data_IF_077402522282
#
_entry.id   IF_077402522282
#
_cell.length_a   1.000
_cell.length_b   1.000
_cell.length_c   1.000
_cell.angle_alpha   90.00
_cell.angle_beta   90.00
_cell.angle_gamma   90.00
#
_symmetry.space_group_name_H-M   'P 1'
#
loop_
_entity.id
_entity.type
_entity.pdbx_description
1 polymer ?
#
# COMPACT_ATOMS: atom_id res chain seq x y z
N UNK A 1 31.61 9.47 -9.93
CA UNK A 1 30.74 11.37 -10.08
C UNK A 1 28.99 10.32 -9.90
N UNK A 2 28.63 10.79 -8.72
CA UNK A 2 26.95 10.63 -8.21
C UNK A 2 26.09 11.71 -8.65
N UNK A 3 26.59 12.88 -9.06
CA UNK A 3 25.63 13.91 -9.10
C UNK A 3 25.03 14.26 -10.08
N UNK A 4 24.62 13.36 -10.99
CA UNK A 4 23.73 13.21 -12.56
C UNK A 4 22.33 13.00 -11.96
N UNK A 5 21.16 13.21 -11.75
CA UNK A 5 19.66 12.88 -12.12
C UNK A 5 18.94 12.62 -13.54
N UNK A 6 18.06 11.90 -13.29
CA UNK A 6 17.15 12.17 -15.07
C UNK A 6 15.55 12.48 -13.87
N UNK A 7 14.82 13.05 -14.96
CA UNK A 7 13.12 13.19 -14.41
C UNK A 7 12.67 12.80 -15.96
N UNK A 8 11.85 11.63 -15.23
CA UNK A 8 11.00 11.21 -16.50
C UNK A 8 9.52 11.46 -16.10
N UNK A 9 8.96 11.26 -17.21
CA UNK A 9 7.66 11.37 -17.61
C UNK A 9 6.93 9.97 -17.14
N UNK A 10 5.85 9.99 -16.85
CA UNK A 10 5.57 8.46 -15.97
C UNK A 10 5.17 7.49 -17.26
N UNK A 11 5.18 7.67 -18.24
CA UNK A 11 4.84 6.59 -19.76
C UNK A 11 6.57 6.23 -19.94
N UNK A 12 7.71 7.32 -19.85
CA UNK A 12 9.07 7.11 -20.07
C UNK A 12 9.42 5.94 -19.00
N UNK A 13 9.31 6.26 -17.75
CA UNK A 13 9.61 5.52 -16.65
C UNK A 13 8.87 3.72 -16.65
N UNK A 14 7.49 3.72 -17.34
CA UNK A 14 7.12 3.01 -17.44
C UNK A 14 7.97 1.92 -18.61
N UNK A 15 8.43 2.34 -19.24
CA UNK A 15 9.13 2.22 -20.68
C UNK A 15 10.38 1.43 -19.70
N UNK A 16 11.42 2.40 -19.21
CA UNK A 16 12.32 1.96 -18.49
C UNK A 16 12.41 0.52 -17.69
N UNK A 17 10.64 0.41 -16.94
CA UNK A 17 10.59 -0.21 -16.31
C UNK A 17 9.97 -1.75 -17.01
N UNK A 18 9.32 -1.83 -17.98
CA UNK A 18 8.81 -2.68 -18.85
C UNK A 18 10.11 -3.43 -19.64
N UNK A 19 10.95 -2.86 -20.36
CA UNK A 19 12.14 -3.38 -20.58
C UNK A 19 13.80 -3.53 -19.89
N UNK A 20 13.96 -3.00 -18.42
CA UNK A 20 15.13 -2.44 -18.13
C UNK A 20 15.03 -2.64 -16.81
N UNK A 21 13.98 -3.41 -16.06
CA UNK A 21 13.57 -3.35 -14.75
C UNK A 21 15.27 -3.46 -13.87
N UNK A 22 15.62 -4.76 -13.95
CA UNK A 22 17.11 -4.41 -13.12
C UNK A 22 17.65 -3.95 -13.04
N UNK A 23 17.95 -3.08 -14.26
CA UNK A 23 19.04 -1.74 -14.79
C UNK A 23 18.15 -0.72 -14.13
N UNK A 24 17.22 -0.56 -14.12
CA UNK A 24 16.34 0.81 -13.84
C UNK A 24 16.64 0.62 -11.88
N UNK A 25 16.57 -0.44 -11.23
CA UNK A 25 16.64 -0.60 -9.94
C UNK A 25 18.07 -0.48 -9.98
N UNK A 26 18.92 -0.67 -10.15
CA UNK A 26 20.55 -0.53 -10.51
C UNK A 26 21.07 0.71 -10.42
N UNK A 27 20.29 1.63 -11.09
CA UNK A 27 20.47 2.98 -11.76
C UNK A 27 20.31 3.70 -9.86
N UNK A 28 19.17 3.10 -9.38
CA UNK A 28 18.62 4.31 -8.25
C UNK A 28 19.16 3.77 -6.97
N UNK A 29 20.30 2.86 -7.47
CA UNK A 29 20.80 2.71 -6.06
C UNK A 29 22.19 3.68 -5.97
N UNK A 30 22.34 4.41 -7.35
CA UNK A 30 23.62 5.51 -7.49
C UNK A 30 23.38 6.99 -7.66
N UNK A 31 22.19 7.09 -8.46
CA UNK A 31 21.35 8.29 -8.71
C UNK A 31 20.19 8.11 -8.61
N UNK A 32 19.55 9.74 -8.78
CA UNK A 32 18.66 10.17 -8.12
C UNK A 32 17.35 10.06 -9.37
N UNK A 33 16.00 9.40 -9.47
CA UNK A 33 15.63 9.74 -10.43
C UNK A 33 14.22 10.07 -9.97
N UNK A 34 13.27 11.20 -10.99
CA UNK A 34 12.37 11.80 -10.37
C UNK A 34 11.03 11.28 -11.86
N UNK A 35 9.97 10.72 -11.24
CA UNK A 35 9.01 10.76 -12.00
C UNK A 35 7.45 11.54 -11.62
N UNK A 36 7.26 11.76 -12.99
CA UNK A 36 6.37 12.80 -13.09
C UNK A 36 4.85 12.57 -14.19
N UNK A 37 3.42 12.87 -13.41
CA UNK A 37 2.60 12.36 -14.28
C UNK A 37 2.41 12.84 -15.61
N UNK A 38 2.08 12.45 -16.79
CA UNK A 38 1.90 12.77 -18.00
C UNK A 38 1.01 13.67 -18.40
N UNK A 39 1.47 14.57 -19.51
CA UNK A 39 0.56 15.73 -19.41
C UNK A 39 -0.90 15.34 -20.01
N UNK A 40 -1.31 14.38 -20.56
CA UNK A 40 -2.52 13.96 -20.94
C UNK A 40 -3.20 13.79 -19.27
N UNK A 41 -2.96 13.95 -18.60
CA UNK A 41 -4.02 13.93 -16.91
C UNK A 41 -4.28 15.03 -16.75
N UNK A 42 -4.88 16.09 -17.33
CA UNK A 42 -5.22 16.76 -17.33
C UNK A 42 -6.39 17.36 -16.20
N UNK A 43 -7.37 16.15 -15.80
CA UNK A 43 -8.12 16.20 -14.22
C UNK A 43 -7.02 16.40 -13.35
N UNK A 44 -5.89 16.39 -13.48
CA UNK A 44 -4.83 16.40 -12.19
C UNK A 44 -4.92 14.83 -11.15
N UNK A 45 -5.34 13.76 -12.02
CA UNK A 45 -5.47 12.69 -11.69
C UNK A 45 -3.78 11.57 -11.34
N UNK A 46 -3.33 11.17 -10.40
CA UNK A 46 -1.99 10.43 -9.92
C UNK A 46 -2.14 9.20 -11.00
N UNK A 47 -0.67 8.37 -10.93
CA UNK A 47 -0.58 7.41 -11.11
C UNK A 47 0.11 6.50 -9.65
N UNK A 48 -0.10 5.13 -9.72
CA UNK A 48 0.08 4.82 -8.27
C UNK A 48 1.50 4.40 -8.43
N UNK A 49 2.22 5.64 -6.98
CA UNK A 49 3.43 5.87 -6.83
C UNK A 49 3.97 4.10 -6.86
N UNK A 50 3.92 3.28 -6.16
CA UNK A 50 4.07 1.87 -6.03
C UNK A 50 5.03 1.39 -6.66
N UNK A 51 4.77 1.71 -7.99
CA UNK A 51 4.96 0.94 -9.28
C UNK A 51 6.52 1.73 -9.17
N UNK A 52 6.59 2.93 -9.14
CA UNK A 52 7.79 3.43 -9.39
C UNK A 52 9.12 3.26 -8.01
N UNK A 53 8.16 3.27 -7.06
CA UNK A 53 9.01 2.69 -5.46
C UNK A 53 9.75 0.94 -5.52
N UNK A 54 8.80 0.39 -6.21
CA UNK A 54 8.80 -0.87 -6.66
C UNK A 54 10.69 -0.91 -7.49
N UNK A 55 11.01 -0.17 -8.60
CA UNK A 55 11.63 0.19 -9.35
C UNK A 55 13.31 0.88 -7.82
N UNK A 56 13.25 1.50 -6.63
CA UNK A 56 13.70 2.48 -6.32
C UNK A 56 13.77 3.72 -6.52
N UNK A 57 12.91 4.26 -7.41
CA UNK A 57 12.75 5.35 -7.43
C UNK A 57 12.37 6.35 -6.50
N UNK A 58 13.31 7.22 -5.95
CA UNK A 58 13.42 8.11 -5.26
C UNK A 58 12.59 9.38 -4.97
N UNK A 59 12.11 10.34 -6.27
CA UNK A 59 11.53 11.42 -6.26
C UNK A 59 10.21 10.79 -7.14
N UNK A 60 9.18 10.45 -6.47
CA UNK A 60 7.70 9.73 -7.23
C UNK A 60 7.10 11.13 -7.24
N UNK A 61 6.79 12.39 -8.22
CA UNK A 61 6.26 13.13 -7.73
C UNK A 61 4.73 12.91 -8.35
N UNK A 62 3.81 13.58 -7.52
CA UNK A 62 2.22 13.52 -7.95
C UNK A 62 1.63 14.63 -7.39
N UNK A 63 0.46 14.93 -7.76
CA UNK A 63 -0.76 16.02 -7.48
C UNK A 63 -1.00 16.13 -6.50
N UNK A 64 -0.60 16.96 -5.25
CA UNK A 64 -1.42 16.66 -4.05
C UNK A 64 -2.49 17.18 -3.74
N UNK A 65 -3.50 18.12 -4.32
CA UNK A 65 -4.59 18.52 -4.97
C UNK A 65 -5.58 17.56 -5.09
N UNK A 66 -5.39 16.31 -5.58
CA UNK A 66 -5.84 15.40 -5.85
C UNK A 66 -5.73 13.99 -4.54
N UNK A 67 -6.92 14.03 -3.76
CA UNK A 67 -6.44 12.86 -2.79
C UNK A 67 -6.85 11.44 -3.27
N UNK A 68 -6.59 11.13 -4.38
CA UNK A 68 -6.71 9.79 -4.67
C UNK A 68 -6.12 8.66 -4.11
N UNK A 69 -6.72 7.45 -4.56
CA UNK A 69 -5.75 6.47 -3.62
C UNK A 69 -4.13 6.53 -3.77
N UNK A 70 -3.56 7.13 -4.92
CA UNK A 70 -2.46 6.88 -5.26
C UNK A 70 -1.99 7.77 -4.00
N UNK A 71 -2.42 9.44 -3.95
CA UNK A 71 -2.29 9.85 -3.13
C UNK A 71 -2.48 9.91 -1.28
N UNK A 72 -3.07 9.14 -1.28
CA UNK A 72 -3.84 8.07 0.08
C UNK A 72 -2.63 7.65 0.75
N UNK A 73 -1.88 6.51 -0.48
CA UNK A 73 -0.69 5.82 0.01
C UNK A 73 0.51 6.47 0.15
N UNK A 74 0.83 7.38 -0.36
CA UNK A 74 1.34 8.79 -0.29
C UNK A 74 2.25 9.48 0.79
N UNK A 75 0.47 9.84 1.84
CA UNK A 75 0.48 10.33 2.56
C UNK A 75 0.66 9.70 3.75
N UNK A 76 -0.06 8.49 3.67
CA UNK A 76 0.21 6.90 4.64
C UNK A 76 1.37 6.82 5.21
N UNK A 77 1.79 6.26 4.05
CA UNK A 77 3.70 5.54 3.63
C UNK A 77 4.44 6.76 4.04
N UNK A 78 4.49 7.85 3.85
CA UNK A 78 5.26 8.88 4.50
C UNK A 78 4.99 9.94 5.92
N UNK A 79 3.65 9.35 6.25
CA UNK A 79 3.82 9.51 8.26
C UNK A 79 4.78 9.25 8.70
N UNK A 80 5.35 7.71 8.39
CA UNK A 80 6.11 7.29 8.81
C UNK A 80 7.70 7.65 9.27
N UNK A 81 8.84 7.21 9.71
CA UNK A 81 9.57 8.18 9.91
C UNK A 81 9.58 9.36 10.47
N UNK A 82 8.60 9.81 11.59
CA UNK A 82 8.60 10.30 12.25
C UNK A 82 7.76 12.11 11.04
N UNK A 83 7.11 11.73 10.21
CA UNK A 83 6.96 12.32 9.01
C UNK A 83 8.11 13.24 8.14
N UNK A 84 9.18 12.94 8.51
CA UNK A 84 9.93 13.68 7.62
C UNK A 84 10.35 13.37 6.40
N UNK A 85 9.41 12.91 5.44
CA UNK A 85 9.10 13.18 4.26
C UNK A 85 10.38 11.70 3.58
N UNK A 86 11.16 11.29 4.33
CA UNK A 86 12.22 10.34 4.24
C UNK A 86 11.73 9.02 4.35
N UNK A 87 12.12 8.04 3.47
CA UNK A 87 12.23 6.45 3.91
C UNK A 87 13.12 6.01 3.33
N UNK A 88 13.89 4.57 4.19
CA UNK A 88 15.06 4.60 3.83
C UNK A 88 14.73 3.21 3.04
N UNK A 89 15.22 2.91 1.52
CA UNK A 89 14.86 1.93 1.09
C UNK A 89 15.35 0.35 1.17
N UNK A 90 14.51 -0.80 1.29
CA UNK A 90 15.15 -1.80 1.85
C UNK A 90 16.30 -2.61 1.00
N UNK A 91 17.30 -3.16 1.65
CA UNK A 91 18.54 -3.39 1.82
C UNK A 91 19.08 -3.90 0.28
N UNK A 92 18.47 -4.80 -0.54
CA UNK A 92 18.45 -5.38 -1.59
C UNK A 92 18.84 -4.32 -2.81
N UNK A 93 17.53 -3.23 -2.14
CA UNK A 93 17.70 -1.77 -3.16
C UNK A 93 18.80 -0.96 -3.16
N UNK A 94 19.79 -1.24 -2.11
CA UNK A 94 20.86 -0.47 -1.90
C UNK A 94 22.30 -1.13 -1.98
N UNK A 95 22.43 -2.20 -1.72
CA UNK A 95 23.70 -2.99 -2.40
C UNK A 95 23.74 -3.44 -3.23
N UNK A 96 25.15 -2.83 -3.76
CA UNK A 96 25.94 -2.67 -5.03
C UNK A 96 26.17 -4.22 -5.50
N UNK A 97 26.23 -5.17 -4.56
CA UNK A 97 26.39 -6.73 -4.90
C UNK A 97 25.13 -7.30 -4.98
N UNK A 98 24.23 -6.90 -4.73
CA UNK A 98 22.51 -7.40 -5.01
C UNK A 98 22.39 -6.90 -6.75
N UNK A 99 21.48 -8.11 -7.14
CA UNK A 99 20.33 -7.41 -8.09
C UNK A 99 18.98 -7.95 -7.91
N UNK A 100 17.76 -7.05 -8.05
CA UNK A 100 16.60 -6.98 -7.89
C UNK A 100 15.53 -6.89 -9.07
N UNK A 101 14.75 -7.85 -9.46
CA UNK A 101 13.50 -7.47 -10.66
C UNK A 101 12.72 -7.37 -9.54
N UNK A 102 11.84 -6.38 -9.77
CA UNK A 102 10.49 -5.55 -9.31
C UNK A 102 9.75 -6.45 -9.99
N UNK A 103 9.68 -7.52 -10.58
CA UNK A 103 8.55 -8.37 -11.38
C UNK A 103 9.12 -10.27 -11.22
N UNK A 104 9.79 -10.27 -9.94
CA UNK A 104 9.69 -11.85 -9.78
C UNK A 104 8.96 -12.02 -9.19
N UNK A 105 8.48 -13.82 -9.21
CA UNK A 105 7.34 -14.04 -8.49
C UNK A 105 7.90 -14.79 -7.34
N UNK A 106 9.41 -15.06 -7.72
CA UNK A 106 10.06 -15.80 -6.23
C UNK A 106 10.59 -15.14 -5.05
N UNK A 107 10.55 -15.11 -3.94
CA UNK A 107 11.29 -14.52 -3.26
C UNK A 107 12.77 -14.32 -3.59
N UNK A 108 12.82 -12.89 -2.77
CA UNK A 108 14.27 -12.16 -3.15
C UNK A 108 15.28 -13.07 -2.24
N UNK A 109 16.52 -13.36 -2.46
CA UNK A 109 17.47 -13.97 -1.94
C UNK A 109 17.56 -13.28 -0.28
N UNK A 110 17.78 -14.12 0.75
CA UNK A 110 18.01 -12.88 2.15
C UNK A 110 16.10 -12.27 2.58
N UNK A 111 15.30 -12.44 1.74
CA UNK A 111 14.14 -12.02 2.18
C UNK A 111 12.98 -13.21 2.59
N UNK A 112 12.53 -12.61 4.02
CA UNK A 112 11.77 -14.06 3.85
C UNK A 112 10.43 -13.60 3.65
N UNK A 113 9.46 -14.39 2.58
CA UNK A 113 8.17 -13.82 2.24
C UNK A 113 7.11 -14.43 2.93
N UNK A 114 6.22 -13.12 3.57
CA UNK A 114 4.94 -13.44 4.61
C UNK A 114 3.55 -13.93 4.54
N UNK A 115 3.20 -14.65 5.36
CA UNK A 115 1.57 -15.25 5.06
C UNK A 115 1.03 -13.56 6.01
N UNK A 116 -0.26 -12.93 5.49
CA UNK A 116 -0.82 -12.11 5.98
C UNK A 116 -2.42 -12.44 5.76
N UNK A 117 -3.32 -12.28 6.80
CA UNK A 117 -4.25 -12.54 6.90
C UNK A 117 -5.37 -11.56 7.66
N UNK A 118 -6.60 -10.90 7.50
CA UNK A 118 -6.55 -9.65 8.06
C UNK A 118 -8.30 -10.23 8.26
N UNK A 119 -9.10 -10.57 9.10
CA UNK A 119 -10.50 -10.90 9.80
C UNK A 119 -10.94 -9.60 9.93
N UNK A 120 -11.70 -8.54 8.91
CA UNK A 120 -12.55 -7.39 9.51
C UNK A 120 -13.50 -7.84 10.74
N UNK A 121 -13.73 -7.04 12.05
CA UNK A 121 -14.48 -7.66 12.70
C UNK A 121 -15.87 -6.73 12.94
N UNK A 122 -15.86 -5.59 13.10
CA UNK A 122 -17.10 -4.55 13.16
C UNK A 122 -15.99 -2.95 13.01
N UNK A 123 -17.08 -2.08 13.04
CA UNK A 123 -16.50 -0.57 13.09
C UNK A 123 -17.64 -0.06 14.35
N UNK A 124 -16.41 0.74 14.34
CA UNK A 124 -17.34 1.80 15.53
C UNK A 124 -17.26 3.57 14.98
N UNK A 125 -18.69 4.52 15.47
CA UNK A 125 -18.25 5.35 14.94
C UNK A 125 -18.14 6.18 13.57
N UNK A 126 -18.44 5.27 12.69
CA UNK A 126 -18.23 4.84 10.96
C UNK A 126 -18.88 6.49 10.41
N UNK A 127 -20.26 6.57 10.73
CA UNK A 127 -20.93 7.59 10.62
C UNK A 127 -21.97 8.29 11.13
N UNK A 128 -22.32 9.26 11.40
CA UNK A 128 -23.67 9.63 12.41
C UNK A 128 -24.88 9.60 11.55
N UNK A 129 -24.78 8.96 10.12
CA UNK A 129 -25.95 9.06 9.66
C UNK A 129 -26.25 7.44 9.89
N UNK A 130 -27.52 6.84 9.42
CA UNK A 130 -28.20 5.98 9.34
C UNK A 130 -27.96 5.11 7.86
N UNK A 131 -26.80 4.84 7.39
CA UNK A 131 -27.00 4.55 6.07
C UNK A 131 -25.56 2.90 6.19
N UNK A 132 -25.97 2.42 4.75
CA UNK A 132 -25.33 1.46 5.07
C UNK A 132 -23.33 1.01 4.76
N UNK A 133 -22.85 0.32 5.24
CA UNK A 133 -20.91 0.62 5.38
C UNK A 133 -20.38 -1.05 4.83
N UNK A 134 -19.37 -0.70 4.04
CA UNK A 134 -18.56 -1.93 3.94
C UNK A 134 -17.34 -1.29 4.29
N UNK A 135 -16.41 -2.84 4.08
CA UNK A 135 -14.80 -2.54 4.50
C UNK A 135 -14.09 -3.02 3.16
N UNK A 136 -13.04 -2.25 2.73
CA UNK A 136 -11.72 -2.71 1.81
C UNK A 136 -10.44 -3.10 2.16
N UNK A 137 -10.08 -3.64 2.05
CA UNK A 137 -8.89 -4.34 3.15
C UNK A 137 -7.67 -4.58 1.37
N UNK A 138 -7.48 -3.70 1.07
CA UNK A 138 -6.15 -3.79 -0.16
C UNK A 138 -4.72 -4.20 -0.12
N UNK A 139 -3.82 -4.67 -0.63
CA UNK A 139 -2.35 -4.54 -0.40
C UNK A 139 -1.56 -4.21 -1.78
N UNK A 140 -0.36 -2.93 -1.11
CA UNK A 140 -0.21 -2.74 -2.18
C UNK A 140 1.57 -2.66 -2.30
N UNK A 141 2.20 -2.96 -2.96
CA UNK A 141 4.19 -3.86 -2.73
C UNK A 141 4.17 -4.29 -4.09
N UNK A 142 4.85 -4.79 -4.55
CA UNK A 142 5.25 -5.84 -6.00
C UNK A 142 4.62 -5.91 -6.97
N UNK A 143 4.02 -6.33 -7.79
CA UNK A 143 2.94 -6.63 -8.83
C UNK A 143 2.15 -7.88 -8.18
N UNK A 144 2.84 -8.90 -7.67
CA UNK A 144 2.63 -9.67 -7.41
C UNK A 144 2.26 -10.22 -6.63
N UNK A 145 2.30 -9.21 -5.27
CA UNK A 145 1.70 -8.36 -3.93
C UNK A 145 0.87 -7.70 -3.67
N UNK A 146 0.52 -7.31 -4.90
CA UNK A 146 -0.83 -6.31 -5.30
C UNK A 146 -1.99 -6.83 -5.30
N UNK A 147 -3.08 -6.39 -3.95
CA UNK A 147 -3.93 -7.26 -4.71
C UNK A 147 -5.51 -5.94 -4.24
N UNK A 148 -6.43 -5.90 -5.33
CA UNK A 148 -7.04 -3.95 -5.01
C UNK A 148 -8.55 -5.04 -5.57
N UNK A 149 -9.26 -4.33 -5.06
CA UNK A 149 -11.02 -4.72 -5.13
C UNK A 149 -11.14 -6.13 -5.23
N UNK A 150 -10.29 -7.21 -4.32
CA UNK A 150 -11.26 -8.29 -3.93
C UNK A 150 -11.49 -8.50 -2.89
N UNK A 151 -11.02 -7.93 -2.21
CA UNK A 151 -11.47 -8.81 -0.60
C UNK A 151 -11.96 -7.03 0.13
N UNK A 152 -13.47 -7.65 -0.12
CA UNK A 152 -14.01 -6.53 0.84
C UNK A 152 -15.55 -7.35 1.15
N UNK A 153 -16.04 -6.49 2.61
CA UNK A 153 -17.38 -7.44 3.62
C UNK A 153 -18.32 -7.16 2.72
N UNK A 154 -18.91 -8.16 3.15
CA UNK A 154 -20.67 -7.44 3.46
C UNK A 154 -20.56 -6.19 3.35
N UNK A 155 -22.22 -5.53 2.68
CA UNK A 155 -22.47 -4.02 3.38
C UNK A 155 -23.62 -4.44 4.43
N UNK A 156 -23.15 -3.97 5.63
CA UNK A 156 -24.10 -3.54 6.75
C UNK A 156 -25.12 -2.67 6.42
N UNK A 157 -26.32 -2.77 6.47
CA UNK A 157 -27.19 -1.93 6.24
C UNK A 157 -27.35 -1.11 7.51
N UNK A 158 -27.96 0.75 7.33
CA UNK A 158 -28.64 1.16 8.13
C UNK A 158 -27.82 1.03 9.87
N UNK A 159 -26.65 0.85 9.75
CA UNK A 159 -25.98 0.64 11.38
C UNK A 159 -24.28 1.51 10.93
N UNK A 160 -24.01 3.08 10.94
CA UNK A 160 -23.03 3.28 10.69
C UNK A 160 -22.34 3.62 12.01
N UNK A 161 -22.97 3.09 13.47
CA UNK A 161 -22.69 3.06 14.71
C UNK A 161 -21.37 2.63 15.34
N UNK A 162 -22.03 1.27 14.88
CA UNK A 162 -21.29 -0.04 15.23
C UNK A 162 -21.58 -1.18 15.17
N UNK A 163 -21.57 -0.87 12.83
CA UNK A 163 -21.43 -2.79 12.50
C UNK A 163 -20.51 -3.51 12.94
N UNK A 164 -21.52 -4.79 12.73
CA UNK A 164 -20.47 -6.18 12.96
C UNK A 164 -20.31 -6.84 11.34
N UNK A 165 -19.45 -7.04 11.05
CA UNK A 165 -18.65 -7.43 9.56
C UNK A 165 -18.67 -9.14 9.76
N UNK A 166 -18.16 -9.53 10.80
CA UNK A 166 -17.91 -10.59 11.11
C UNK A 166 -17.46 -11.85 9.99
N UNK A 167 -17.14 -11.16 8.79
CA UNK A 167 -16.47 -11.99 7.75
C UNK A 167 -15.30 -13.33 7.81
N UNK A 168 -14.97 -13.84 6.79
CA UNK A 168 -14.03 -14.74 7.11
C UNK A 168 -12.45 -13.81 6.59
N UNK A 169 -11.56 -14.61 7.10
CA UNK A 169 -10.58 -13.39 7.31
C UNK A 169 -10.30 -13.06 5.41
N UNK A 170 -9.47 -12.01 4.91
CA UNK A 170 -8.88 -11.86 3.64
C UNK A 170 -7.32 -12.44 3.86
N UNK A 171 -6.46 -13.07 3.00
CA UNK A 171 -5.88 -13.88 2.63
C UNK A 171 -5.03 -13.48 1.67
N UNK A 172 -3.82 -12.62 2.05
CA UNK A 172 -2.42 -12.91 1.36
C UNK A 172 -2.03 -13.76 1.77
N UNK A 173 -1.52 -14.88 0.54
CA UNK A 173 -1.33 -15.93 0.78
C UNK A 173 0.46 -15.88 0.95
N UNK A 174 0.81 -15.36 0.12
CA UNK A 174 2.16 -15.31 -0.62
C UNK A 174 2.37 -13.83 -0.35
N UNK A 175 3.23 -12.72 0.06
CA UNK A 175 4.22 -11.79 -0.10
C UNK A 175 5.76 -11.73 0.10
N UNK A 176 5.65 -11.57 -1.29
CA UNK A 176 6.81 -12.19 -1.60
C UNK A 176 7.69 -11.11 -1.16
N UNK A 177 7.41 -9.70 -0.82
CA UNK A 177 8.39 -8.45 -0.18
C UNK A 177 8.05 -7.50 0.35
N UNK A 178 7.40 -7.95 2.28
CA UNK A 178 7.19 -7.65 2.92
C UNK A 178 7.12 -6.41 3.35
N UNK A 179 8.46 -5.83 3.09
CA UNK A 179 9.13 -4.54 3.41
C UNK A 179 8.84 -3.65 2.35
N UNK A 180 8.18 -3.98 1.58
CA UNK A 180 7.55 -2.86 -0.02
C UNK A 180 6.51 -3.10 0.70
N UNK A 181 5.72 -3.80 1.01
CA UNK A 181 4.11 -3.92 1.19
C UNK A 181 3.05 -3.00 2.02
N UNK A 182 2.06 -2.21 1.67
CA UNK A 182 1.17 -1.44 2.70
C UNK A 182 0.14 -2.05 2.12
N UNK A 183 -0.96 -2.28 3.81
CA UNK A 183 -2.31 -2.79 3.72
C UNK A 183 -2.82 -1.51 3.61
N UNK A 184 -4.19 -1.07 2.82
CA UNK A 184 -4.95 -0.26 2.72
C UNK A 184 -6.21 -0.46 3.32
N UNK A 185 -6.65 0.14 4.32
CA UNK A 185 -8.36 -0.29 4.76
C UNK A 185 -8.94 1.17 4.68
N UNK A 186 -9.90 0.68 3.71
CA UNK A 186 -10.84 1.76 3.51
C UNK A 186 -12.70 1.63 3.67
N UNK A 187 -13.27 2.28 4.54
CA UNK A 187 -14.45 1.85 4.91
C UNK A 187 -14.76 3.15 3.65
N UNK A 188 -16.45 2.67 3.15
CA UNK A 188 -16.81 2.96 2.62
C UNK A 188 -18.80 3.14 3.00
N UNK A 189 -19.88 4.05 2.40
CA UNK A 189 -21.17 3.89 2.33
C UNK A 189 -21.70 2.83 1.16
N UNK A 190 -22.73 2.59 1.51
CA UNK A 190 -23.21 1.94 0.59
C UNK A 190 -23.58 2.58 -1.45
N UNK A 191 -23.38 3.96 -1.36
CA UNK A 191 -23.14 4.71 -2.72
C UNK A 191 -21.52 4.59 -3.15
N UNK A 192 -20.58 3.98 -2.40
CA UNK A 192 -19.26 4.07 -2.86
C UNK A 192 -19.04 5.36 -1.97
N UNK A 193 -19.39 6.12 -1.54
CA UNK A 193 -18.53 7.19 -0.99
C UNK A 193 -17.52 6.97 0.42
N UNK A 194 -16.10 7.47 0.01
CA UNK A 194 -15.18 6.95 1.33
C UNK A 194 -15.20 7.85 2.32
N UNK A 195 -15.47 6.39 3.46
CA UNK A 195 -16.06 7.50 4.78
C UNK A 195 -14.58 7.79 5.86
N UNK A 196 -13.69 7.20 5.16
CA UNK A 196 -12.61 7.36 6.17
C UNK A 196 -11.57 5.72 5.47
N UNK A 197 -10.03 6.27 5.29
CA UNK A 197 -8.75 5.17 5.50
C UNK A 197 -7.53 5.00 5.98
N UNK A 198 -7.12 3.87 6.45
CA UNK A 198 -5.94 3.83 6.95
C UNK A 198 -4.77 2.93 5.84
N UNK A 199 -3.80 3.53 5.91
CA UNK A 199 -2.52 3.08 4.96
C UNK A 199 -1.62 2.30 6.09
N UNK A 200 -1.53 1.19 6.12
CA UNK A 200 -0.46 0.48 7.26
C UNK A 200 0.94 -0.57 6.72
N UNK A 201 1.99 -0.34 6.79
CA UNK A 201 2.71 -0.57 6.17
C UNK A 201 3.03 -1.93 6.75
N UNK A 202 3.65 -3.20 5.90
CA UNK A 202 3.67 -4.04 6.47
C UNK A 202 4.36 -4.89 7.87
N UNK A 203 5.44 -3.77 6.85
CA UNK A 203 6.83 -3.65 8.20
C UNK A 203 6.84 -2.95 9.13
N UNK A 204 7.01 -3.76 10.43
CA UNK A 204 6.39 -3.22 11.92
C UNK A 204 5.14 -3.34 11.97
N UNK A 205 3.92 -4.00 11.45
CA UNK A 205 2.83 -4.38 11.69
C UNK A 205 2.87 -5.54 12.66
N UNK A 206 1.94 -5.00 13.98
CA UNK A 206 1.21 -6.09 14.82
C UNK A 206 0.24 -6.38 14.65
N UNK A 207 0.21 -8.24 14.75
CA UNK A 207 -0.33 -9.26 14.67
C UNK A 207 -1.29 -9.12 16.04
N UNK A 208 -2.66 -9.73 15.81
CA UNK A 208 -3.67 -10.21 16.82
C UNK A 208 -4.89 -8.74 16.50
N UNK A 209 -5.84 -8.97 17.57
CA UNK A 209 -7.02 -8.23 17.90
C UNK A 209 -6.14 -6.84 17.93
N UNK A 210 -6.66 -5.98 17.07
CA UNK A 210 -6.52 -4.32 17.19
C UNK A 210 -7.64 -3.88 16.61
N UNK A 211 -7.49 -1.99 17.38
CA UNK A 211 -8.42 -0.96 16.87
C UNK A 211 -7.24 -0.62 15.84
N UNK A 212 -8.45 0.00 14.85
CA UNK A 212 -7.47 0.45 13.41
C UNK A 212 -8.09 2.06 13.30
N UNK A 213 -7.63 2.82 14.14
CA UNK A 213 -8.49 4.37 13.87
C UNK A 213 -7.84 4.59 12.47
N UNK A 214 -9.22 5.11 11.94
CA UNK A 214 -9.28 5.71 10.54
C UNK A 214 -9.11 6.90 10.45
N UNK A 215 -8.10 7.57 8.80
CA UNK A 215 -8.18 8.95 8.82
C UNK A 215 -9.14 9.20 7.24
N UNK A 216 -9.06 10.45 6.98
CA UNK A 216 -9.22 11.26 6.31
C UNK A 216 -8.66 10.92 4.99
N UNK A 217 -9.17 11.42 3.59
CA UNK A 217 -8.37 11.06 2.37
C UNK A 217 -7.13 11.62 2.33
N UNK A 218 -7.11 12.74 3.62
CA UNK A 218 -5.53 13.87 3.36
C UNK A 218 -4.74 13.08 4.47
N UNK A 219 -5.59 11.92 5.08
CA UNK A 219 -4.42 11.04 6.30
C UNK A 219 -4.25 11.75 7.41
N UNK A 220 -5.33 13.02 7.61
CA UNK A 220 -5.82 13.43 8.96
C UNK A 220 -6.52 12.67 9.64
N UNK A 221 -6.43 13.02 10.95
CA UNK A 221 -6.81 12.40 12.25
C UNK A 221 -8.70 13.10 12.08
N UNK A 222 -10.01 11.79 12.25
CA UNK A 222 -11.00 12.41 11.90
C UNK A 222 -11.62 12.77 13.39
N UNK A 223 -12.70 14.02 13.39
CA UNK A 223 -13.75 13.79 14.66
C UNK A 223 -14.13 12.26 15.02
N UNK A 224 -14.26 11.78 16.43
CA UNK A 224 -14.76 10.98 17.19
C UNK A 224 -14.24 9.69 16.87
N UNK A 225 -12.93 9.70 15.52
CA UNK A 225 -11.97 8.76 15.80
C UNK A 225 -12.50 7.51 15.18
N UNK A 226 -13.39 7.51 13.81
CA UNK A 226 -13.74 6.49 13.49
C UNK A 226 -12.75 5.10 13.64
N UNK A 227 -12.97 3.75 14.09
CA UNK A 227 -12.28 2.93 14.01
C UNK A 227 -12.58 1.61 13.58
N UNK A 228 -11.66 0.58 13.31
CA UNK A 228 -12.05 -0.57 12.77
C UNK A 228 -11.96 -1.67 13.66
N UNK A 229 -12.44 -2.74 14.17
CA UNK A 229 -11.93 -3.90 14.82
C UNK A 229 -11.46 -4.80 14.16
N UNK A 230 -10.02 -5.23 14.36
CA UNK A 230 -9.77 -6.44 13.19
C UNK A 230 -9.00 -7.40 13.92
N UNK A 231 -8.79 -8.55 13.57
CA UNK A 231 -7.93 -9.62 13.57
C UNK A 231 -7.19 -9.88 12.72
N UNK A 232 -5.60 -9.17 12.60
CA UNK A 232 -4.52 -9.62 12.14
C UNK A 232 -3.58 -10.82 11.81
N UNK A 233 -3.36 -11.60 11.24
CA UNK A 233 -1.96 -12.46 11.45
C UNK A 233 -1.06 -12.29 10.09
N UNK A 234 0.12 -12.47 11.08
CA UNK A 234 1.19 -11.97 10.09
C UNK A 234 2.28 -13.29 10.33
N UNK A 235 2.62 -14.08 9.73
CA UNK A 235 3.78 -15.54 9.84
C UNK A 235 4.44 -15.46 8.69
N UNK A 236 5.55 -16.22 8.72
CA UNK A 236 6.27 -16.60 7.73
C UNK A 236 5.37 -17.30 6.65
N UNK A 237 5.54 -16.77 5.29
CA UNK A 237 5.67 -18.29 4.42
C UNK A 237 5.91 -19.44 4.14
N UNK A 238 5.29 -20.94 3.93
CA UNK A 238 5.94 -21.50 4.26
C UNK A 238 4.83 -22.24 2.52
N UNK A 239 6.01 -22.68 1.79
CA UNK A 239 5.35 -23.36 0.69
C UNK A 239 4.43 -24.83 0.90
N UNK A 240 3.30 -25.13 -0.01
CA UNK A 240 2.53 -26.05 0.56
C UNK A 240 3.02 -27.54 0.29
N UNK A 241 4.53 -27.79 -0.74
CA UNK A 241 5.22 -28.71 -0.62
C UNK A 241 5.73 -29.05 0.56
N UNK A 242 6.33 -28.14 1.42
CA UNK A 242 6.84 -28.60 2.84
C UNK A 242 6.27 -28.31 3.89
N UNK A 243 4.62 -28.41 3.70
CA UNK A 243 3.81 -28.84 4.82
C UNK A 243 3.61 -30.50 5.54
N UNK A 244 3.87 -30.84 4.79
CA UNK A 244 3.75 -32.37 5.12
C UNK A 244 4.18 -33.13 6.34
#
# INVERSE_FOLDING_TARGET
MHYHMSSFAENTGLGHLKQYAPEFVNYNKRQLSRIYPKGARMDSSNFLPQIFWNAGCQMVALNFQTPDVSMQLNMGKFEYNGGSGYLLKPDFMRRPDRTFDPFSESPVDGVIAAHCSVRVISGQFLTDKKIGTYVEVEMYGLPTDTVRKEHRTRTIPANGLNPVYAEAPFVFRKVVLPELAVLRFAVYDENGKQLGQRILPLDGLQAGYRHISLRSDTNQTMVLSPTLFVHIVIKTYVPDELSG
#
